data_IF_139006465271
#
_entry.id   IF_139006465271
#
_cell.length_a   1.000
_cell.length_b   1.000
_cell.length_c   1.000
_cell.angle_alpha   90.00
_cell.angle_beta   90.00
_cell.angle_gamma   90.00
#
_symmetry.space_group_name_H-M   'P 1'
#
loop_
_entity.id
_entity.type
_entity.pdbx_description
1 polymer ?
#
# COMPACT_ATOMS: atom_id res chain seq x y z
N UNK A 1 33.26 3.56 -1.48
CA UNK A 1 32.71 4.88 -1.22
C UNK A 1 31.16 5.08 -1.80
N UNK A 2 29.99 4.60 -1.60
CA UNK A 2 28.97 4.86 -1.67
C UNK A 2 27.97 5.37 -1.05
N UNK A 3 28.10 6.56 -0.40
CA UNK A 3 27.42 7.50 0.22
C UNK A 3 26.26 8.17 -0.65
N UNK A 4 25.34 7.20 -0.66
CA UNK A 4 24.39 7.86 -2.15
C UNK A 4 24.08 8.91 -1.67
N UNK A 5 24.05 9.83 -1.98
CA UNK A 5 22.77 11.57 -1.68
C UNK A 5 21.92 11.97 -1.33
N UNK A 6 21.15 10.58 -0.77
CA UNK A 6 19.82 10.04 -0.38
C UNK A 6 19.87 10.41 1.20
N UNK A 7 19.24 11.77 1.36
CA UNK A 7 18.52 11.64 2.49
C UNK A 7 17.45 11.06 3.07
N UNK A 8 17.73 9.79 3.44
CA UNK A 8 16.61 8.85 3.55
C UNK A 8 16.07 9.60 4.91
N UNK A 9 15.83 10.18 5.89
CA UNK A 9 15.31 11.06 6.63
C UNK A 9 13.91 11.71 6.14
N UNK A 10 14.99 12.46 4.90
CA UNK A 10 13.80 13.51 4.18
C UNK A 10 13.02 12.83 3.58
N UNK A 11 13.75 11.62 3.14
CA UNK A 11 12.44 10.89 2.32
C UNK A 11 11.08 10.19 3.21
N UNK A 12 11.81 9.83 4.13
CA UNK A 12 10.92 9.46 5.17
C UNK A 12 9.33 10.26 5.77
N UNK A 13 9.96 11.35 5.95
CA UNK A 13 9.42 12.62 6.43
C UNK A 13 8.24 13.18 5.02
N UNK A 14 8.99 13.10 3.58
CA UNK A 14 8.17 14.04 2.77
C UNK A 14 7.05 12.65 1.59
N UNK A 15 7.09 11.48 1.88
CA UNK A 15 6.71 10.58 1.52
C UNK A 15 4.88 10.19 1.84
N UNK A 16 4.72 10.69 3.73
CA UNK A 16 3.49 10.65 3.95
C UNK A 16 2.64 11.79 3.34
N UNK A 17 3.21 13.42 3.04
CA UNK A 17 3.19 14.32 2.47
C UNK A 17 2.43 14.03 0.95
N UNK A 18 3.59 13.69 0.27
CA UNK A 18 3.40 13.29 -1.25
C UNK A 18 1.98 12.15 -1.01
N UNK A 19 1.68 11.41 -0.23
CA UNK A 19 0.47 10.65 -0.64
C UNK A 19 -0.41 11.30 -0.47
N UNK A 20 -0.78 12.66 0.66
CA UNK A 20 -1.89 13.10 0.94
C UNK A 20 -2.46 13.97 0.16
N UNK A 21 -1.49 14.37 -0.81
CA UNK A 21 -1.41 15.46 -1.75
C UNK A 21 -1.99 15.09 -3.12
N UNK A 22 -1.75 13.00 -3.62
CA UNK A 22 -2.07 12.82 -4.16
C UNK A 22 -3.91 12.03 -3.64
N UNK A 23 -4.07 11.81 -2.54
CA UNK A 23 -5.04 11.15 -2.12
C UNK A 23 -6.30 13.11 -2.16
N UNK A 24 -5.75 14.14 -1.74
CA UNK A 24 -6.45 15.13 -2.00
C UNK A 24 -7.11 15.83 -3.22
N UNK A 25 -6.07 16.02 -4.15
CA UNK A 25 -6.07 15.96 -5.36
C UNK A 25 -6.90 14.80 -6.58
N UNK A 26 -7.06 13.79 -5.18
CA UNK A 26 -7.99 12.75 -6.22
C UNK A 26 -9.76 12.70 -5.60
N UNK A 27 -9.79 12.90 -4.31
CA UNK A 27 -10.97 13.79 -3.92
C UNK A 27 -11.45 14.87 -4.72
N UNK A 28 -10.54 15.96 -4.67
CA UNK A 28 -10.95 17.10 -5.28
C UNK A 28 -11.32 16.58 -7.17
N UNK A 29 -10.73 15.78 -7.55
CA UNK A 29 -11.36 15.21 -8.96
C UNK A 29 -9.71 15.80 -9.74
N UNK A 30 -8.93 16.71 -9.25
CA UNK A 30 -7.90 17.16 -10.21
C UNK A 30 -7.15 16.13 -10.40
N UNK A 31 -7.02 14.99 -10.25
CA UNK A 31 -6.23 13.48 -10.95
C UNK A 31 -7.20 12.43 -11.11
N UNK A 32 -7.18 11.58 -12.16
CA UNK A 32 -8.14 10.77 -12.26
C UNK A 32 -7.35 8.95 -11.65
N UNK A 33 -8.37 7.95 -11.04
CA UNK A 33 -7.91 6.85 -10.84
C UNK A 33 -6.51 6.27 -11.49
N UNK A 34 -7.34 6.27 -12.79
CA UNK A 34 -5.62 5.95 -14.11
C UNK A 34 -4.18 7.10 -13.55
N UNK A 35 -4.47 8.02 -13.22
CA UNK A 35 -3.35 8.64 -12.93
C UNK A 35 -2.56 8.46 -11.45
N UNK A 36 -3.44 8.36 -10.09
CA UNK A 36 -3.29 7.78 -9.25
C UNK A 36 -2.22 6.40 -9.31
N UNK A 37 -3.03 5.55 -10.52
CA UNK A 37 -2.40 4.34 -10.50
C UNK A 37 -1.33 4.25 -11.14
N UNK A 38 -1.00 5.21 -12.27
CA UNK A 38 0.80 5.58 -12.63
C UNK A 38 1.35 5.88 -11.20
N UNK A 39 1.10 6.75 -10.77
CA UNK A 39 1.89 7.69 -9.83
C UNK A 39 2.47 7.08 -8.73
N UNK A 40 0.76 5.47 -8.21
CA UNK A 40 1.96 4.68 -7.17
C UNK A 40 3.03 3.19 -7.76
N UNK A 41 2.29 3.27 -9.30
CA UNK A 41 2.82 2.36 -9.97
C UNK A 41 4.41 2.92 -9.99
N UNK A 42 4.84 3.67 -10.36
CA UNK A 42 6.60 4.82 -10.35
C UNK A 42 6.21 4.60 -9.09
N UNK A 43 6.24 4.81 -7.69
CA UNK A 43 6.87 4.77 -7.04
C UNK A 43 7.28 3.35 -6.34
N UNK A 44 6.42 2.37 -6.38
CA UNK A 44 6.76 0.86 -6.43
C UNK A 44 7.83 0.59 -7.37
N UNK A 45 7.73 0.95 -8.38
CA UNK A 45 9.07 0.50 -9.61
C UNK A 45 10.72 0.58 -9.11
N UNK A 46 10.67 2.13 -7.98
CA UNK A 46 12.08 2.94 -8.13
C UNK A 46 12.42 2.31 -6.66
N UNK A 47 11.50 2.11 -5.65
CA UNK A 47 12.07 1.46 -4.42
C UNK A 47 11.12 0.77 -3.47
N UNK A 48 10.84 -0.67 -2.79
CA UNK A 48 10.35 -1.40 -2.26
C UNK A 48 9.61 -0.82 -0.78
N UNK A 49 10.39 -0.03 -0.24
CA UNK A 49 10.23 0.20 1.10
C UNK A 49 9.10 1.36 0.84
N UNK A 50 8.95 2.61 -0.22
CA UNK A 50 8.36 3.39 -0.33
C UNK A 50 6.72 3.22 -0.41
N UNK A 51 6.30 1.97 -0.98
CA UNK A 51 5.11 1.70 -0.65
C UNK A 51 4.55 1.26 0.58
N UNK A 52 5.75 0.76 1.81
CA UNK A 52 5.88 0.58 3.05
C UNK A 52 5.27 1.50 3.83
N UNK A 53 5.91 2.93 3.41
CA UNK A 53 5.70 4.06 4.23
C UNK A 53 4.63 4.40 4.19
N UNK A 54 4.25 4.50 2.54
CA UNK A 54 2.63 4.88 2.05
C UNK A 54 1.47 4.61 2.84
N UNK A 55 1.82 2.83 3.13
CA UNK A 55 0.94 2.34 3.09
C UNK A 55 0.84 2.57 5.02
N UNK A 56 1.97 2.49 5.67
CA UNK A 56 1.74 2.80 7.18
C UNK A 56 0.98 4.06 7.62
N UNK A 57 1.16 5.27 6.36
CA UNK A 57 0.25 6.53 6.89
C UNK A 57 -1.03 6.13 6.28
N UNK A 58 -1.38 5.81 4.93
CA UNK A 58 -2.70 5.07 4.66
C UNK A 58 -3.38 4.58 5.83
N UNK A 59 -2.84 3.96 6.33
CA UNK A 59 -3.42 3.00 7.40
C UNK A 59 -3.30 3.86 8.81
N UNK A 60 -2.55 4.51 9.10
CA UNK A 60 -3.10 5.58 10.69
C UNK A 60 -4.23 6.27 10.01
N UNK A 61 -4.07 6.95 8.65
CA UNK A 61 -4.96 8.07 8.11
C UNK A 61 -6.48 7.41 8.16
N UNK A 62 -6.38 6.34 8.28
CA UNK A 62 -7.97 5.68 7.64
C UNK A 62 -8.63 5.60 8.96
N UNK A 63 -7.63 5.16 10.05
CA UNK A 63 -8.26 5.01 11.21
C UNK A 63 -8.87 6.19 11.94
N UNK A 64 -8.66 7.14 11.66
CA UNK A 64 -9.68 8.60 11.86
C UNK A 64 -10.24 9.13 10.51
N UNK A 65 -10.90 8.72 9.98
CA UNK A 65 -11.80 8.75 8.81
C UNK A 65 -12.69 8.09 8.48
N UNK A 66 -13.96 8.66 8.30
CA UNK A 66 -15.49 8.22 8.08
C UNK A 66 -15.48 7.51 7.25
N UNK A 67 -16.50 6.51 7.59
CA UNK A 67 -16.43 5.15 6.45
C UNK A 67 -16.55 5.58 5.42
N UNK A 68 -17.62 6.41 4.49
CA UNK A 68 -17.96 7.43 3.22
C UNK A 68 -16.40 7.35 2.55
N UNK A 69 -15.63 8.20 3.51
CA UNK A 69 -14.26 8.68 2.86
C UNK A 69 -13.24 7.27 2.50
N UNK A 70 -13.19 6.55 3.43
CA UNK A 70 -12.31 5.47 3.42
C UNK A 70 -11.75 4.58 1.63
N UNK A 71 -13.12 4.56 0.88
CA UNK A 71 -12.99 4.07 -0.65
C UNK A 71 -11.42 4.51 -1.42
N UNK A 72 -11.22 5.73 -1.17
CA UNK A 72 -9.91 6.32 -1.86
C UNK A 72 -9.04 5.47 -1.48
N UNK A 73 -8.43 5.74 -0.09
CA UNK A 73 -7.31 5.29 0.51
C UNK A 73 -7.24 3.85 0.39
N UNK A 74 -8.21 3.15 0.66
CA UNK A 74 -8.51 1.78 0.37
C UNK A 74 -7.86 1.10 -0.93
N UNK A 75 -8.61 1.93 -1.73
CA UNK A 75 -8.02 1.37 -3.18
C UNK A 75 -6.73 1.92 -3.39
N UNK A 76 -5.70 3.17 -2.51
CA UNK A 76 -4.32 2.94 -2.88
C UNK A 76 -3.81 2.29 -2.40
N UNK A 77 -3.88 1.56 -1.04
CA UNK A 77 -3.09 0.30 -0.64
C UNK A 77 -3.53 -0.93 -1.14
N UNK A 78 -4.83 -1.12 -1.93
CA UNK A 78 -4.68 -1.88 -2.89
C UNK A 78 -3.88 -2.09 -4.20
N UNK A 79 -3.35 -1.10 -4.51
CA UNK A 79 -3.04 -0.67 -5.63
C UNK A 79 -1.43 -1.28 -5.35
N UNK A 80 -0.76 -0.67 -4.37
CA UNK A 80 0.06 -1.39 -3.75
C UNK A 80 0.33 -2.73 -3.65
N UNK A 81 -0.57 -3.34 -3.69
CA UNK A 81 -0.81 -4.87 -3.49
C UNK A 81 -0.90 -5.90 -4.92
N UNK A 82 -1.15 -5.01 -5.74
CA UNK A 82 -1.31 -5.29 -7.16
C UNK A 82 -0.10 -5.90 -7.82
N UNK A 83 -0.06 -7.14 -8.23
CA UNK A 83 1.08 -7.87 -9.17
C UNK A 83 1.76 -6.70 -9.93
N UNK A 84 2.67 -6.56 -10.13
CA UNK A 84 3.53 -6.05 -10.86
C UNK A 84 3.53 -6.67 -12.14
N UNK A 85 3.37 -6.44 -13.38
CA UNK A 85 3.09 -7.05 -14.77
C UNK A 85 4.76 -7.58 -15.12
N UNK A 86 5.40 -8.63 -14.84
CA UNK A 86 6.50 -8.98 -15.26
C UNK A 86 7.12 -8.07 -16.06
N UNK A 87 7.57 -7.21 -16.26
CA UNK A 87 8.68 -6.59 -17.52
C UNK A 87 10.06 -7.54 -17.27
N UNK A 88 9.98 -8.25 -18.19
CA UNK A 88 11.58 -9.28 -18.43
C UNK A 88 13.04 -8.74 -18.25
N UNK A 89 12.67 -7.47 -17.58
CA UNK A 89 14.12 -6.57 -17.65
C UNK A 89 14.51 -6.29 -16.56
N UNK A 90 14.38 -6.97 -15.46
CA UNK A 90 15.24 -6.70 -14.14
C UNK A 90 15.62 -7.84 -13.44
N UNK A 91 17.38 -8.06 -14.17
CA UNK A 91 17.97 -8.94 -13.61
C UNK A 91 18.60 -8.71 -12.44
N UNK A 92 18.13 -8.83 -11.27
CA UNK A 92 18.55 -8.59 -9.93
C UNK A 92 17.40 -9.03 -8.65
N UNK A 93 17.43 -10.55 -8.58
CA UNK A 93 17.19 -11.18 -7.52
C UNK A 93 17.06 -10.31 -6.18
N UNK A 94 17.50 -9.90 -5.79
CA UNK A 94 17.10 -8.88 -4.88
C UNK A 94 16.25 -7.79 -4.67
N UNK A 95 16.19 -7.96 -6.19
CA UNK A 95 14.69 -6.67 -5.78
C UNK A 95 13.51 -7.67 -6.11
N UNK A 96 13.16 -8.43 -6.77
CA UNK A 96 11.84 -9.55 -6.72
C UNK A 96 12.06 -10.31 -4.83
N UNK A 97 12.95 -10.57 -4.09
CA UNK A 97 12.84 -10.64 -2.80
C UNK A 97 12.44 -9.55 -2.02
N UNK A 98 12.99 -8.63 -2.32
CA UNK A 98 12.44 -6.98 -1.35
C UNK A 98 10.94 -7.09 -2.06
N UNK A 99 10.69 -6.66 -3.36
CA UNK A 99 9.23 -6.61 -3.32
C UNK A 99 8.31 -7.76 -3.20
N UNK A 100 8.48 -8.84 -2.91
CA UNK A 100 7.83 -10.13 -2.36
C UNK A 100 7.97 -9.53 -0.81
N UNK A 101 8.86 -9.18 -0.03
CA UNK A 101 8.78 -8.93 1.59
C UNK A 101 7.93 -7.64 1.56
N UNK A 102 8.39 -6.72 0.54
CA UNK A 102 7.12 -5.42 0.73
C UNK A 102 5.89 -6.09 0.53
N UNK A 103 5.37 -6.54 -0.19
CA UNK A 103 3.85 -7.15 -0.29
C UNK A 103 3.52 -7.62 0.65
N UNK A 104 4.18 -8.44 1.37
CA UNK A 104 4.02 -9.57 2.66
C UNK A 104 4.07 -8.59 3.89
N UNK A 105 4.57 -7.34 4.39
CA UNK A 105 4.42 -6.22 4.99
C UNK A 105 3.21 -5.77 4.72
N UNK A 106 2.87 -5.11 3.59
CA UNK A 106 1.70 -4.42 3.67
C UNK A 106 0.12 -5.06 3.14
N UNK A 107 0.38 -6.22 2.88
CA UNK A 107 -0.46 -7.25 3.38
C UNK A 107 -1.11 -7.43 4.76
N UNK A 108 0.18 -7.89 5.46
CA UNK A 108 -0.40 -7.61 7.16
C UNK A 108 -0.37 -6.24 7.63
N UNK A 109 0.12 -5.01 7.63
CA UNK A 109 -0.45 -3.58 7.92
C UNK A 109 -2.19 -3.11 7.51
N UNK A 110 -2.20 -4.17 6.38
CA UNK A 110 -4.18 -3.95 6.00
C UNK A 110 -4.65 -4.74 6.56
N UNK A 111 -4.58 -6.19 7.00
CA UNK A 111 -5.17 -6.36 7.80
C UNK A 111 -5.07 -6.51 9.42
N UNK A 112 -4.12 -5.76 9.82
CA UNK A 112 -4.05 -5.39 11.05
C UNK A 112 -4.98 -4.06 11.74
N UNK A 113 -5.54 -3.74 10.41
CA UNK A 113 -6.27 -2.19 10.38
C UNK A 113 -7.45 -2.59 10.15
N UNK A 114 -7.92 -3.44 8.71
CA UNK A 114 -8.78 -3.90 8.04
C UNK A 114 -9.00 -5.21 8.01
N UNK A 115 -9.35 -6.19 9.42
CA UNK A 115 -9.17 -7.52 9.69
C UNK A 115 -10.80 -7.95 8.71
N UNK A 116 -10.31 -9.14 7.70
CA UNK A 116 -11.49 -9.39 6.72
C UNK A 116 -12.78 -9.77 7.51
N UNK A 117 -13.58 -9.38 7.46
CA UNK A 117 -14.59 -9.87 7.97
C UNK A 117 -15.26 -11.69 8.56
N UNK A 118 -14.09 -11.99 9.38
CA UNK A 118 -14.74 -13.59 9.26
C UNK A 118 -15.75 -14.03 9.49
N UNK A 119 -15.89 -14.39 7.95
CA UNK A 119 -17.28 -14.97 7.88
C UNK A 119 -17.89 -16.01 9.08
N UNK A 120 -18.57 -15.95 10.31
CA UNK A 120 -18.68 -17.23 11.05
C UNK A 120 -19.25 -18.07 10.58
N UNK A 121 -18.56 -18.94 10.10
CA UNK A 121 -18.92 -20.42 9.44
C UNK A 121 -18.96 -20.68 10.90
N UNK A 122 -20.75 -21.42 11.09
CA UNK A 122 -21.46 -21.55 12.27
C UNK A 122 -20.64 -23.02 12.27
N UNK A 123 -19.71 -23.47 13.52
CA UNK A 123 -19.87 -24.55 14.06
C UNK A 123 -20.97 -24.99 14.07
N UNK A 124 -21.76 -25.93 13.35
CA UNK A 124 -22.82 -26.89 13.93
C UNK A 124 -22.30 -27.73 14.17
N UNK A 125 -22.67 -27.94 16.16
CA UNK A 125 -22.32 -28.66 16.98
C UNK A 125 -23.36 -30.03 16.57
N UNK A 126 -22.77 -31.00 16.07
CA UNK A 126 -23.33 -32.49 16.10
C UNK A 126 -23.54 -33.46 17.67
N UNK A 127 -24.91 -32.58 17.82
CA UNK A 127 -24.96 -33.83 19.43
C UNK A 127 -25.58 -35.02 18.41
N UNK A 128 -24.45 -35.99 18.89
CA UNK A 128 -24.80 -37.32 18.74
C UNK A 128 -25.91 -37.86 20.30
N UNK A 129 -26.69 -38.27 19.60
CA UNK A 129 -27.89 -38.63 20.38
C UNK A 129 -26.72 -40.53 20.30
#
# INVERSE_FOLDING_TARGET
>A
PCSSGVKWHEVCHNVPGAIKEVLLAWEQGAVTSNDVKRILDVMRSRMCSLPVFATAWLCSYMQILHQDALLKPMNMVQQFLTPVANDESTQLDNFKERSGLMFQVIRKMQYDVFPPSQSKVKAMTLSHR
#
